data_IF_976074418538
#
_entry.id   IF_976074418538
#
_cell.length_a   1.000
_cell.length_b   1.000
_cell.length_c   1.000
_cell.angle_alpha   90.00
_cell.angle_beta   90.00
_cell.angle_gamma   90.00
#
_symmetry.space_group_name_H-M   'P 1'
#
loop_
_entity.id
_entity.type
_entity.pdbx_description
1 polymer ?
#
# COMPACT_ATOMS: atom_id res chain seq x y z
N UNK A 1 13.20 7.26 -1.63
CA UNK A 1 14.42 6.73 -1.11
C UNK A 1 15.82 6.90 -0.77
N UNK A 2 16.37 7.12 0.10
CA UNK A 2 17.74 7.55 -0.01
C UNK A 2 18.60 7.22 1.11
N UNK A 3 20.04 6.30 0.80
CA UNK A 3 20.54 4.99 1.83
C UNK A 3 21.82 5.67 1.50
N UNK A 4 22.74 5.11 2.80
CA UNK A 4 23.87 4.99 2.05
C UNK A 4 24.31 3.45 1.81
N UNK A 5 25.54 3.72 0.73
CA UNK A 5 26.04 1.82 0.70
C UNK A 5 26.49 1.61 1.70
N UNK A 6 27.10 2.06 3.02
CA UNK A 6 27.21 1.51 4.01
C UNK A 6 26.32 1.41 5.02
N UNK A 7 25.21 1.91 4.76
CA UNK A 7 24.01 1.80 5.70
C UNK A 7 23.53 0.45 5.88
N UNK A 8 24.03 -0.80 6.63
CA UNK A 8 23.80 -2.06 6.72
C UNK A 8 23.08 -2.32 8.26
N UNK A 9 22.88 -1.42 8.66
CA UNK A 9 22.55 -1.42 9.78
C UNK A 9 20.67 -2.15 9.83
N UNK A 10 20.18 -3.01 10.54
CA UNK A 10 18.71 -4.00 9.94
C UNK A 10 18.49 -4.15 8.69
N UNK A 11 19.20 -4.05 7.60
CA UNK A 11 19.67 -4.33 6.44
C UNK A 11 18.69 -3.20 5.68
N UNK A 12 19.43 -1.68 5.81
CA UNK A 12 18.52 -0.88 5.25
C UNK A 12 18.99 -0.78 3.49
N UNK A 13 20.46 -0.98 3.45
CA UNK A 13 20.86 -0.98 2.12
C UNK A 13 20.50 -2.14 1.36
N UNK A 14 20.48 -3.37 1.60
CA UNK A 14 19.88 -4.45 1.52
C UNK A 14 18.55 -4.32 0.45
N UNK A 15 17.73 -4.09 1.55
CA UNK A 15 16.32 -3.01 1.36
C UNK A 15 16.44 -2.35 0.03
N UNK A 16 16.92 -1.26 0.00
CA UNK A 16 17.19 -0.49 -0.97
C UNK A 16 17.37 -0.84 -2.10
N UNK A 17 18.29 -1.38 -1.80
CA UNK A 17 18.83 -1.89 -3.52
C UNK A 17 17.35 -3.26 -3.83
N UNK A 18 16.98 -3.91 -3.42
CA UNK A 18 15.74 -4.77 -3.09
C UNK A 18 14.39 -3.44 -3.86
N UNK A 19 14.81 -3.05 -3.93
CA UNK A 19 13.56 -1.63 -3.87
C UNK A 19 13.59 -1.16 -4.79
N UNK A 20 14.94 -0.74 -5.70
CA UNK A 20 15.58 0.29 -6.24
C UNK A 20 15.19 -0.70 -7.96
N UNK A 21 15.49 -2.11 -7.60
CA UNK A 21 15.64 -3.27 -8.62
C UNK A 21 14.29 -3.76 -8.70
N UNK A 22 12.60 -3.48 -8.26
CA UNK A 22 11.49 -4.01 -8.19
C UNK A 22 10.81 -2.87 -8.43
N UNK A 23 11.02 -1.36 -8.38
CA UNK A 23 10.22 -0.21 -8.41
C UNK A 23 10.57 -0.01 -10.21
N UNK A 24 11.95 -0.32 -10.56
CA UNK A 24 12.50 0.02 -11.97
C UNK A 24 11.26 -1.04 -13.04
N UNK A 25 12.05 -2.86 -12.20
CA UNK A 25 10.76 -4.08 -13.08
C UNK A 25 9.10 -3.54 -13.07
N UNK A 26 8.87 -2.74 -12.20
CA UNK A 26 7.79 -2.10 -12.04
C UNK A 26 6.97 -1.43 -12.91
N UNK A 27 8.05 -0.08 -12.99
CA UNK A 27 7.78 0.95 -13.72
C UNK A 27 8.35 0.77 -15.46
N UNK A 28 8.94 -0.42 -15.25
CA UNK A 28 9.32 -1.16 -16.93
C UNK A 28 8.10 -1.84 -17.50
N UNK A 29 7.32 -2.39 -16.75
CA UNK A 29 6.07 -3.38 -17.15
C UNK A 29 4.92 -2.07 -17.10
N UNK A 30 4.94 -0.97 -16.69
CA UNK A 30 4.19 0.11 -16.13
C UNK A 30 4.57 1.35 -16.25
N UNK A 31 5.16 1.71 -17.61
CA UNK A 31 5.80 3.02 -17.69
C UNK A 31 5.08 4.24 -17.11
N UNK A 32 3.70 4.42 -16.61
CA UNK A 32 3.07 5.68 -16.23
C UNK A 32 2.80 4.93 -14.40
N UNK A 33 2.99 4.13 -14.11
CA UNK A 33 3.04 3.62 -12.74
C UNK A 33 4.15 3.38 -12.30
N UNK A 34 4.23 3.47 -10.67
CA UNK A 34 5.13 3.17 -9.73
C UNK A 34 6.27 3.84 -9.57
N UNK A 35 6.04 5.38 -10.50
CA UNK A 35 7.05 6.39 -10.21
C UNK A 35 8.02 6.83 -8.77
N UNK A 36 9.13 6.15 -9.08
CA UNK A 36 9.97 6.29 -7.68
C UNK A 36 11.34 6.35 -7.74
N UNK A 37 12.05 6.67 -7.01
CA UNK A 37 13.65 7.13 -7.08
C UNK A 37 14.15 6.69 -5.75
N UNK A 38 15.37 5.64 -5.93
CA UNK A 38 16.07 4.83 -4.84
C UNK A 38 16.82 5.37 -5.18
N UNK A 39 17.99 5.91 -4.33
CA UNK A 39 19.53 6.36 -4.65
C UNK A 39 20.16 5.76 -3.21
N UNK A 40 21.22 4.62 -3.62
CA UNK A 40 22.13 4.90 -2.34
C UNK A 40 23.44 4.96 -3.09
N UNK A 41 23.77 5.56 -2.00
CA UNK A 41 24.86 6.74 -1.81
C UNK A 41 26.33 6.09 -1.73
N UNK A 42 27.40 5.99 -3.08
CA UNK A 42 28.39 5.44 -2.87
C UNK A 42 29.44 5.60 -1.11
N UNK A 43 29.80 4.85 -0.86
CA UNK A 43 30.86 5.05 0.63
C UNK A 43 30.03 5.84 1.60
N UNK A 44 28.63 5.85 1.71
CA UNK A 44 28.00 6.61 2.77
C UNK A 44 27.70 5.34 4.11
N UNK A 45 27.45 6.24 5.29
CA UNK A 45 26.62 5.28 6.12
C UNK A 45 25.73 6.16 6.39
N UNK A 46 24.48 5.38 7.64
CA UNK A 46 23.52 6.21 7.91
C UNK A 46 23.91 7.57 8.68
N UNK A 47 24.71 7.43 9.20
CA UNK A 47 25.41 9.02 10.25
C UNK A 47 26.81 8.40 10.37
N UNK A 48 27.75 9.30 10.39
CA UNK A 48 29.12 9.16 10.83
C UNK A 48 29.59 8.40 11.55
N UNK A 49 28.85 8.38 12.77
CA UNK A 49 29.31 7.16 13.59
C UNK A 49 28.69 6.12 13.50
N UNK A 50 27.90 5.47 12.84
CA UNK A 50 27.59 4.13 12.54
C UNK A 50 28.72 3.37 12.38
N UNK A 51 29.61 3.20 11.84
CA UNK A 51 31.14 2.53 11.81
C UNK A 51 32.15 2.98 12.47
N UNK A 52 32.70 1.43 13.39
CA UNK A 52 34.05 1.57 14.14
C UNK A 52 35.12 1.79 12.92
N UNK A 53 34.52 1.77 12.37
CA UNK A 53 35.67 1.67 11.07
C UNK A 53 36.19 3.40 10.39
N UNK A 54 37.53 3.76 11.16
CA UNK A 54 37.75 4.77 10.65
C UNK A 54 38.40 5.05 9.58
N UNK A 55 37.99 3.65 8.65
CA UNK A 55 38.50 4.47 7.01
C UNK A 55 38.51 5.77 6.20
N UNK A 56 39.61 6.49 6.28
CA UNK A 56 39.24 7.63 6.09
C UNK A 56 38.67 7.73 4.07
N UNK A 57 37.43 7.93 4.24
CA UNK A 57 36.23 8.46 3.11
C UNK A 57 34.89 8.10 3.20
N UNK A 58 34.32 7.65 4.53
CA UNK A 58 33.35 7.46 4.87
C UNK A 58 32.17 8.93 4.93
N UNK A 59 31.14 9.18 4.54
CA UNK A 59 30.23 10.47 4.76
C UNK A 59 29.06 9.60 5.08
N UNK A 60 27.64 10.78 5.39
CA UNK A 60 26.85 10.61 5.56
C UNK A 60 25.90 10.68 4.29
N UNK A 61 24.53 9.89 4.85
CA UNK A 61 23.30 10.31 3.85
C UNK A 61 23.17 11.51 3.44
N UNK A 62 22.96 11.88 2.15
CA UNK A 62 22.93 13.18 1.72
C UNK A 62 21.33 13.28 2.03
N UNK A 63 20.39 13.96 1.75
CA UNK A 63 18.50 13.72 2.06
C UNK A 63 18.36 15.41 1.10
N UNK A 64 19.37 16.11 0.91
CA UNK A 64 18.90 17.31 0.59
C UNK A 64 18.11 17.42 -0.74
N UNK A 65 18.42 16.58 -1.95
CA UNK A 65 17.44 16.32 -3.16
C UNK A 65 16.03 15.50 -3.20
N UNK A 66 15.85 15.00 -1.65
CA UNK A 66 14.75 14.34 -1.69
C UNK A 66 12.99 15.14 -1.63
N UNK A 67 13.64 16.39 -0.94
CA UNK A 67 12.18 17.08 -0.93
C UNK A 67 12.01 18.29 -2.59
N UNK A 68 13.52 18.52 -3.06
CA UNK A 68 13.18 19.08 -4.23
C UNK A 68 12.52 17.87 -4.97
N UNK A 69 12.66 16.75 -5.03
CA UNK A 69 12.32 15.45 -5.99
C UNK A 69 10.69 15.39 -5.51
N UNK A 70 10.30 15.61 -4.52
CA UNK A 70 9.15 14.86 -3.97
C UNK A 70 7.91 16.21 -4.27
N UNK A 71 8.20 17.16 -4.17
CA UNK A 71 7.50 18.92 -4.55
C UNK A 71 6.79 18.87 -5.77
N UNK A 72 7.93 17.54 -6.85
CA UNK A 72 7.44 17.65 -8.10
C UNK A 72 6.16 16.79 -8.34
N UNK A 73 6.23 15.87 -7.41
CA UNK A 73 4.98 14.68 -7.96
C UNK A 73 3.92 14.95 -7.12
N UNK A 74 2.44 14.59 -7.88
CA UNK A 74 1.78 14.74 -7.90
C UNK A 74 0.44 13.37 -7.12
N UNK A 75 0.06 13.61 -6.02
CA UNK A 75 -0.71 12.18 -5.53
C UNK A 75 -1.61 12.15 -6.41
N UNK A 76 -1.88 10.66 -6.73
CA UNK A 76 -2.64 9.69 -7.49
C UNK A 76 -3.34 9.74 -6.51
N UNK A 77 -4.67 9.76 -5.84
CA UNK A 77 -5.78 9.33 -4.74
C UNK A 77 -6.79 8.37 -5.71
N UNK A 78 -6.79 8.21 -6.72
CA UNK A 78 -7.95 7.20 -7.62
C UNK A 78 -7.15 7.57 -8.58
N UNK A 79 -6.43 6.08 -9.07
CA UNK A 79 -5.30 5.40 -9.87
C UNK A 79 -6.48 4.71 -10.82
N UNK A 80 -5.91 4.63 -12.10
CA UNK A 80 -6.80 3.07 -12.79
C UNK A 80 -6.03 1.73 -12.85
N UNK A 81 -4.81 2.10 -11.93
CA UNK A 81 -3.59 0.63 -11.75
C UNK A 81 -3.30 0.73 -10.02
N UNK A 82 -3.68 -0.39 -9.35
CA UNK A 82 -3.78 -0.41 -8.16
C UNK A 82 -3.33 -1.92 -7.98
N UNK A 83 -1.84 -2.08 -7.34
CA UNK A 83 -1.14 -2.61 -6.69
C UNK A 83 -0.93 -2.64 -5.15
N UNK A 84 -1.45 -3.75 -4.24
CA UNK A 84 -1.38 -3.29 -2.69
C UNK A 84 -1.32 -4.57 -2.21
N UNK A 85 -0.09 -5.11 -1.69
CA UNK A 85 -0.34 -6.66 -0.25
C UNK A 85 -1.06 -5.81 0.74
N UNK A 86 -1.98 -6.85 0.93
CA UNK A 86 -2.83 -6.54 2.51
C UNK A 86 -2.11 -7.40 3.55
N UNK A 87 -1.25 -7.21 4.01
CA UNK A 87 -0.43 -7.78 5.05
C UNK A 87 -0.67 -7.31 6.63
N UNK A 88 -0.15 -7.61 8.01
CA UNK A 88 -0.34 -7.15 8.95
C UNK A 88 1.25 -6.39 9.27
N UNK A 89 0.86 -4.76 9.29
CA UNK A 89 2.20 -3.73 9.36
C UNK A 89 2.56 -3.82 10.80
N UNK A 90 2.16 -4.30 11.75
CA UNK A 90 2.46 -4.62 12.84
C UNK A 90 3.08 -5.79 13.18
N UNK A 91 4.82 -5.96 13.78
CA UNK A 91 4.59 -6.76 14.17
C UNK A 91 4.19 -7.58 15.65
N UNK A 92 3.72 -8.14 15.86
CA UNK A 92 3.46 -8.77 17.28
C UNK A 92 3.88 -8.34 18.58
N UNK A 93 3.66 -7.08 19.08
CA UNK A 93 4.88 -6.56 20.12
C UNK A 93 3.91 -7.21 21.28
N UNK A 94 4.87 -8.47 21.95
CA UNK A 94 4.74 -8.33 23.44
C UNK A 94 4.21 -7.40 24.08
N UNK A 95 3.46 -7.21 24.87
CA UNK A 95 3.32 -6.13 25.73
C UNK A 95 4.00 -6.59 27.20
N UNK A 96 5.44 -5.89 27.24
CA UNK A 96 6.02 -6.42 29.09
C UNK A 96 5.68 -5.80 29.76
N UNK A 97 4.54 -6.15 30.87
CA UNK A 97 4.14 -5.97 32.39
C UNK A 97 4.04 -7.15 33.09
N UNK A 98 4.65 -6.48 34.24
CA UNK A 98 4.48 -7.34 35.39
C UNK A 98 2.95 -7.97 35.36
N UNK A 99 2.38 -8.14 36.70
CA UNK A 99 1.37 -8.70 37.51
C UNK A 99 0.58 -8.26 36.54
N UNK A 100 -0.13 -9.80 35.82
CA UNK A 100 -1.63 -9.17 34.91
C UNK A 100 -1.20 -9.14 33.53
N UNK A 101 -0.63 -10.53 32.90
CA UNK A 101 -0.51 -10.76 31.25
C UNK A 101 -1.60 -11.81 31.29
N UNK A 102 -3.08 -11.18 30.87
CA UNK A 102 -3.62 -12.07 29.54
C UNK A 102 -4.38 -11.76 28.70
N UNK A 103 -3.33 -12.36 27.62
CA UNK A 103 -3.83 -12.30 26.05
C UNK A 103 -4.31 -11.77 25.33
N UNK A 104 -4.04 -11.87 23.69
CA UNK A 104 -3.89 -11.45 22.37
C UNK A 104 -3.40 -10.32 21.76
N UNK A 105 -2.88 -11.00 20.44
CA UNK A 105 -1.76 -10.27 19.71
C UNK A 105 -2.63 -9.25 18.92
N UNK A 106 -2.68 -8.09 18.95
CA UNK A 106 -3.34 -7.08 17.31
C UNK A 106 -2.57 -7.28 16.04
N UNK A 107 -2.92 -7.92 15.23
CA UNK A 107 -2.15 -8.27 13.63
C UNK A 107 -3.27 -6.46 13.43
N UNK A 108 -2.02 -5.54 13.36
CA UNK A 108 -2.69 -4.22 12.86
C UNK A 108 -2.46 -4.07 11.05
N UNK A 109 -3.65 -4.26 10.52
CA UNK A 109 -4.22 -4.35 8.97
C UNK A 109 -4.17 -3.13 8.78
N UNK A 110 -3.98 -2.56 7.62
CA UNK A 110 -4.99 -1.10 6.62
C UNK A 110 -6.26 -1.70 6.68
N UNK A 111 -7.07 -0.56 6.90
CA UNK A 111 -8.64 -0.48 7.27
C UNK A 111 -8.63 -0.03 5.66
N UNK A 112 -8.00 0.32 5.00
CA UNK A 112 -8.44 1.21 3.86
C UNK A 112 -7.08 1.68 3.09
N UNK A 113 -7.38 1.59 1.55
CA UNK A 113 -6.01 2.28 0.83
C UNK A 113 -6.47 2.50 -0.56
N UNK A 114 -5.78 3.93 -1.25
CA UNK A 114 -6.97 4.74 -2.05
C UNK A 114 -7.72 4.31 -2.26
N UNK A 115 -8.97 3.84 -3.17
CA UNK A 115 -10.00 3.61 -3.37
C UNK A 115 -11.21 2.28 -2.38
N UNK A 116 -9.95 1.42 -2.05
CA UNK A 116 -10.12 0.38 -1.37
C UNK A 116 -10.37 0.34 0.16
N UNK A 117 -11.26 -0.50 0.60
CA UNK A 117 -12.27 -0.52 2.38
C UNK A 117 -11.82 -2.11 2.28
N UNK A 118 -11.19 -2.26 3.65
CA UNK A 118 -10.29 -3.46 3.85
C UNK A 118 -11.48 -3.79 5.25
N UNK A 119 -12.22 -3.01 6.07
CA UNK A 119 -12.80 -3.03 6.97
C UNK A 119 -13.78 -4.28 7.49
N UNK A 120 -14.15 -5.34 6.35
CA UNK A 120 -15.11 -6.18 5.98
C UNK A 120 -14.05 -7.14 5.79
N UNK A 121 -12.83 -7.37 5.86
CA UNK A 121 -11.67 -8.63 5.48
C UNK A 121 -11.57 -8.98 6.68
N UNK A 122 -11.20 -10.32 6.52
CA UNK A 122 -10.98 -11.32 8.49
C UNK A 122 -9.76 -12.35 7.84
N UNK A 123 -9.04 -11.98 8.78
CA UNK A 123 -7.57 -13.26 8.47
C UNK A 123 -7.78 -14.21 9.79
N UNK A 124 -7.37 -15.37 9.33
CA UNK A 124 -7.00 -16.55 10.15
C UNK A 124 -5.87 -16.94 10.89
N UNK A 125 -4.93 -15.64 10.82
CA UNK A 125 -3.60 -15.53 11.74
C UNK A 125 -2.80 -14.16 11.23
N UNK A 126 -2.45 -13.58 12.38
CA UNK A 126 -1.48 -12.39 12.05
C UNK A 126 -0.45 -12.19 11.40
N UNK A 127 -0.52 -13.49 10.51
CA UNK A 127 0.60 -13.56 8.97
C UNK A 127 -0.67 -13.56 8.26
N UNK A 128 -1.23 -13.66 8.25
CA UNK A 128 -2.10 -13.58 6.79
C UNK A 128 -2.04 -12.46 5.69
N UNK A 129 -1.68 -12.93 4.68
CA UNK A 129 -1.40 -11.86 3.31
C UNK A 129 -1.53 -12.14 2.22
N UNK A 130 -2.49 -11.11 1.35
CA UNK A 130 -2.81 -11.15 0.47
C UNK A 130 -2.47 -10.05 -0.58
N UNK A 131 -1.97 -10.50 -1.90
CA UNK A 131 -2.01 -8.98 -3.04
C UNK A 131 -3.14 -8.65 -3.24
N UNK A 132 -3.30 -7.66 -3.93
CA UNK A 132 -4.66 -7.20 -4.44
C UNK A 132 -4.22 -6.39 -5.96
N UNK A 133 -4.63 -7.10 -7.21
CA UNK A 133 -4.12 -6.42 -8.40
C UNK A 133 -5.45 -5.79 -8.39
N UNK A 134 -5.31 -4.68 -9.07
CA UNK A 134 -6.78 -3.66 -9.80
C UNK A 134 -6.71 -3.30 -10.70
N UNK A 135 -7.16 -3.09 -11.79
CA UNK A 135 -6.85 -2.54 -13.18
C UNK A 135 -8.87 -1.80 -13.26
N UNK A 136 -8.70 -0.62 -13.66
CA UNK A 136 -10.14 0.04 -14.14
C UNK A 136 -10.03 1.04 -15.54
N UNK A 137 -10.52 0.58 -15.81
CA UNK A 137 -11.47 0.93 -17.29
C UNK A 137 -12.83 1.27 -17.44
N UNK A 138 -12.80 2.35 -16.99
CA UNK A 138 -14.15 3.39 -17.23
C UNK A 138 -14.93 2.61 -16.16
N UNK A 139 -16.34 2.17 -16.22
CA UNK A 139 -17.05 1.03 -15.14
C UNK A 139 -16.47 -0.10 -15.03
N UNK A 140 -15.49 -0.66 -15.41
CA UNK A 140 -15.33 -2.08 -15.31
C UNK A 140 -13.82 -1.76 -14.31
N UNK A 141 -13.82 -2.91 -13.35
CA UNK A 141 -12.96 -3.33 -12.04
C UNK A 141 -12.32 -4.55 -12.91
N UNK A 142 -11.54 -4.65 -13.13
CA UNK A 142 -10.29 -6.51 -13.03
C UNK A 142 -10.30 -6.53 -12.05
N UNK A 143 -9.73 -7.07 -10.63
CA UNK A 143 -9.77 -7.41 -9.82
C UNK A 143 -8.81 -8.62 -9.95
N UNK A 144 -7.28 -9.12 -9.60
CA UNK A 144 -6.62 -10.06 -9.42
C UNK A 144 -6.16 -10.58 -7.98
N UNK A 145 -6.66 -11.59 -7.07
CA UNK A 145 -5.92 -11.68 -5.88
C UNK A 145 -4.64 -13.10 -5.70
N UNK A 146 -3.81 -12.85 -4.92
CA UNK A 146 -2.65 -13.47 -4.98
C UNK A 146 -2.58 -14.26 -3.52
N UNK A 147 -2.34 -14.97 -2.77
CA UNK A 147 -2.65 -15.05 -1.92
C UNK A 147 -0.97 -15.27 -1.90
N UNK A 148 -0.76 -15.04 -0.31
CA UNK A 148 1.12 -14.86 -0.34
C UNK A 148 1.10 -15.74 0.74
N UNK A 149 0.65 -15.52 2.10
CA UNK A 149 0.92 -16.52 3.06
C UNK A 149 -0.62 -16.76 3.71
N UNK A 150 -1.13 -17.26 4.80
CA UNK A 150 -2.36 -17.51 5.61
C UNK A 150 -3.43 -16.77 5.07
N UNK A 151 -4.75 -17.67 5.25
CA UNK A 151 -5.55 -16.80 4.75
C UNK A 151 -6.38 -15.73 4.54
N UNK A 152 -6.49 -14.88 3.81
CA UNK A 152 -7.55 -13.34 4.02
C UNK A 152 -8.74 -14.39 3.06
N UNK A 153 -10.30 -13.64 4.00
CA UNK A 153 -11.48 -14.14 3.35
C UNK A 153 -12.53 -12.49 3.67
N UNK A 154 -13.93 -12.53 3.25
CA UNK A 154 -14.77 -11.56 3.93
C UNK A 154 -14.78 -10.78 2.85
N UNK A 155 -15.37 -9.35 3.07
CA UNK A 155 -15.89 -8.56 1.52
C UNK A 155 -14.57 -7.31 1.62
N UNK A 156 -14.64 -7.45 0.08
CA UNK A 156 -13.99 -6.04 -0.25
C UNK A 156 -14.85 -5.39 -0.69
N UNK A 157 -14.88 -3.85 0.04
CA UNK A 157 -15.44 -2.56 -0.45
C UNK A 157 -14.48 -1.97 -1.64
N UNK A 158 -14.96 -1.54 -2.99
CA UNK A 158 -14.63 -0.30 -3.59
C UNK A 158 -15.34 0.72 -3.87
N UNK A 159 -15.00 1.80 -3.60
CA UNK A 159 -15.47 3.03 -3.65
C UNK A 159 -15.14 3.63 -5.07
N UNK A 160 -16.64 4.44 -5.45
CA UNK A 160 -16.97 4.41 -7.34
C UNK A 160 -16.83 5.85 -7.47
N UNK A 161 -15.59 6.35 -8.19
CA UNK A 161 -15.34 7.61 -8.64
C UNK A 161 -15.11 7.21 -10.04
N UNK A 162 -15.14 8.55 -10.96
CA UNK A 162 -14.70 8.93 -12.30
C UNK A 162 -15.19 7.63 -13.21
N UNK A 163 -16.44 7.48 -13.14
CA UNK A 163 -17.56 6.31 -13.78
C UNK A 163 -18.92 6.78 -14.23
N UNK A 164 -19.47 6.45 -15.26
CA UNK A 164 -20.38 6.62 -15.71
C UNK A 164 -21.87 6.32 -14.44
N UNK A 165 -22.36 6.72 -13.93
CA UNK A 165 -23.40 6.31 -13.26
C UNK A 165 -25.05 5.95 -13.97
N UNK A 166 -25.04 6.73 -15.36
CA UNK A 166 -26.06 5.94 -16.36
C UNK A 166 -26.06 4.93 -16.10
N UNK A 167 -24.61 4.24 -16.75
CA UNK A 167 -24.38 2.75 -16.82
C UNK A 167 -23.46 1.15 -15.75
N UNK A 168 -24.18 0.41 -16.03
CA UNK A 168 -23.66 -0.99 -14.62
C UNK A 168 -22.15 -0.86 -14.50
N UNK A 169 -21.94 -0.96 -13.61
CA UNK A 169 -20.51 -1.23 -12.85
C UNK A 169 -20.61 -2.52 -12.50
N UNK A 170 -18.99 -2.73 -13.49
CA UNK A 170 -19.02 -4.38 -13.41
C UNK A 170 -17.57 -4.75 -12.64
N UNK A 171 -17.70 -5.78 -12.02
CA UNK A 171 -16.31 -6.38 -11.10
C UNK A 171 -16.18 -8.28 -11.73
N UNK A 172 -14.96 -7.94 -12.13
CA UNK A 172 -14.43 -9.12 -12.00
C UNK A 172 -13.21 -9.54 -10.94
N UNK A 173 -13.59 -10.72 -10.62
CA UNK A 173 -12.32 -10.79 -9.27
C UNK A 173 -12.05 -12.27 -10.22
N UNK A 174 -10.67 -12.37 -9.91
CA UNK A 174 -9.98 -13.64 -11.12
C UNK A 174 -10.53 -14.13 -12.38
N UNK A 175 -11.07 -13.01 -12.91
CA UNK A 175 -11.64 -13.21 -14.69
C UNK A 175 -13.06 -13.73 -14.16
N UNK A 176 -13.85 -13.99 -12.89
CA UNK A 176 -15.24 -14.25 -13.08
C UNK A 176 -15.96 -13.33 -12.49
N UNK A 177 -17.20 -12.77 -13.48
CA UNK A 177 -17.99 -11.71 -13.04
C UNK A 177 -18.46 -11.44 -11.71
N UNK A 178 -17.99 -11.18 -10.29
CA UNK A 178 -18.86 -10.70 -9.11
C UNK A 178 -19.71 -10.14 -9.15
N UNK A 179 -19.82 -8.70 -10.08
CA UNK A 179 -20.80 -7.87 -9.63
C UNK A 179 -21.03 -7.16 -10.71
N UNK A 180 -21.95 -6.66 -11.59
CA UNK A 180 -22.84 -6.35 -12.34
C UNK A 180 -24.41 -5.24 -12.38
N UNK A 181 -24.12 -4.13 -11.27
CA UNK A 181 -24.94 -3.34 -11.08
C UNK A 181 -25.15 -2.15 -11.05
N UNK A 182 -26.37 -1.44 -11.52
CA UNK A 182 -25.83 0.41 -11.84
C UNK A 182 -26.24 0.75 -10.10
N UNK A 183 -25.21 1.58 -9.62
CA UNK A 183 -25.02 2.31 -8.54
C UNK A 183 -25.54 4.04 -8.76
N UNK A 184 -26.40 4.20 -7.44
CA UNK A 184 -26.49 5.67 -7.31
C UNK A 184 -25.91 6.46 -6.01
N UNK A 185 -25.28 7.82 -6.19
CA UNK A 185 -24.66 8.47 -5.46
C UNK A 185 -25.44 8.98 -3.98
N UNK A 186 -24.98 8.48 -2.70
CA UNK A 186 -25.73 8.66 -1.64
C UNK A 186 -24.38 9.29 -0.59
N UNK A 187 -25.13 10.04 0.23
CA UNK A 187 -24.42 10.96 1.26
C UNK A 187 -24.07 9.98 2.43
N UNK A 188 -24.47 8.38 3.07
CA UNK A 188 -23.89 7.88 3.55
C UNK A 188 -22.74 7.20 3.33
N UNK A 189 -22.16 7.40 1.88
CA UNK A 189 -21.11 6.91 1.37
C UNK A 189 -20.01 7.82 1.44
N UNK A 190 -20.45 9.06 1.03
CA UNK A 190 -19.62 10.16 1.24
C UNK A 190 -19.38 10.43 2.86
N UNK A 191 -20.05 10.43 3.60
CA UNK A 191 -19.08 10.19 5.22
C UNK A 191 -18.97 9.52 5.51
N UNK A 192 -19.10 8.10 4.96
CA UNK A 192 -18.29 6.77 5.75
C UNK A 192 -16.74 6.94 4.56
N UNK A 193 -16.63 7.23 3.28
CA UNK A 193 -15.20 7.44 3.05
C UNK A 193 -15.02 8.85 3.46
N UNK A 194 -15.14 9.53 4.14
CA UNK A 194 -14.53 10.87 5.17
C UNK A 194 -13.94 10.81 5.94
N UNK A 195 -15.07 9.73 6.87
CA UNK A 195 -14.59 8.85 8.17
C UNK A 195 -13.41 7.79 8.28
N UNK A 196 -13.64 7.19 6.81
CA UNK A 196 -12.19 6.30 6.37
C UNK A 196 -10.75 7.03 6.10
N UNK A 197 -11.27 7.45 5.12
CA UNK A 197 -10.01 8.25 4.93
C UNK A 197 -9.18 9.55 4.82
N UNK A 198 -9.98 10.39 5.86
CA UNK A 198 -9.55 11.36 6.31
C UNK A 198 -9.18 12.49 5.41
N UNK A 199 -9.37 12.09 3.66
CA UNK A 199 -8.82 12.95 2.91
C UNK A 199 -9.96 13.52 2.01
N UNK A 200 -9.62 15.01 1.52
CA UNK A 200 -10.39 15.80 0.67
C UNK A 200 -10.82 15.16 -0.67
N UNK A 201 -9.90 14.54 -0.57
CA UNK A 201 -9.80 14.23 -2.48
C UNK A 201 -10.13 12.49 -2.20
N UNK A 202 -10.44 12.04 -1.69
CA UNK A 202 -11.10 10.56 -1.08
C UNK A 202 -12.63 10.43 -0.59
N UNK A 203 -13.23 11.67 -0.93
CA UNK A 203 -14.78 11.81 -1.01
C UNK A 203 -15.33 11.19 -1.95
N UNK A 204 -16.02 9.74 -1.56
CA UNK A 204 -16.83 9.00 -2.52
C UNK A 204 -18.25 9.01 -2.43
N UNK A 205 -19.09 8.73 -3.53
CA UNK A 205 -20.68 9.26 -3.36
C UNK A 205 -21.18 7.59 -3.85
N UNK A 206 -20.08 6.72 -4.26
CA UNK A 206 -20.72 5.54 -3.85
C UNK A 206 -19.39 4.37 -4.11
N UNK A 207 -20.51 3.38 -3.92
CA UNK A 207 -19.36 1.90 -3.80
C UNK A 207 -20.02 0.71 -3.86
N UNK A 208 -19.12 -0.66 -4.16
CA UNK A 208 -19.63 -1.84 -4.64
C UNK A 208 -18.78 -2.91 -3.73
N UNK A 209 -19.52 -3.54 -3.10
CA UNK A 209 -18.45 -5.08 -2.14
C UNK A 209 -19.04 -6.03 -2.29
N UNK A 210 -17.66 -6.72 -2.73
CA UNK A 210 -18.17 -8.23 -3.09
C UNK A 210 -17.06 -8.93 -2.12
N UNK A 211 -17.45 -10.57 -2.36
CA UNK A 211 -16.91 -11.28 -1.76
C UNK A 211 -15.89 -12.11 -2.23
N UNK A 212 -14.72 -12.16 -1.33
CA UNK A 212 -13.32 -12.77 -1.64
C UNK A 212 -13.67 -14.01 -1.41
#
# INVERSE_FOLDING_TARGET
>A
MRVGENDTKYGRNVYAYQWQDKLTELQNANPNDYVGKVIVQPNAGHTEVDYMDTTAGHTEVDYMDTTPWLVKQSRRHYPNHLTYVYHNVASAVAQISGAYSTGVYYGAYSTGVYYLDFRQLTTNSNKASMLFDVVKNGNTFAITTKKITDKVSGKLTIYLDKIDFSQPVKIKLNGKRVHFEKHRPARGVMVESIALFGDPARIFSAKATIKL
#
